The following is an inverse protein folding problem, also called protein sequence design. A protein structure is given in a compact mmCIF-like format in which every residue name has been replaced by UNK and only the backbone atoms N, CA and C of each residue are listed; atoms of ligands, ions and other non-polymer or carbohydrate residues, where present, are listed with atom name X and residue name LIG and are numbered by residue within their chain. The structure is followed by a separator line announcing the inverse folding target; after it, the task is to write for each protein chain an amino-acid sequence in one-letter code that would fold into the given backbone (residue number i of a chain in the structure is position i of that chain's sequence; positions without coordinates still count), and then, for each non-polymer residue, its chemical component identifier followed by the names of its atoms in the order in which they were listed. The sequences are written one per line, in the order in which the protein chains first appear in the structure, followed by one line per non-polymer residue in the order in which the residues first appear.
data_IF_508030726677
#
_entry.id   IF_508030726677
#
_cell.length_a   1.000
_cell.length_b   1.000
_cell.length_c   1.000
_cell.angle_alpha   90.00
_cell.angle_beta   90.00
_cell.angle_gamma   90.00
#
_symmetry.space_group_name_H-M   'P 1'
#
loop_
_entity.id
_entity.type
_entity.pdbx_description
1 polymer ?
#
# COMPACT_ATOMS: atom_id res chain seq x y z
N UNK A 1 -18.38 56.39 29.58
CA UNK A 1 -17.47 55.52 28.99
C UNK A 1 -17.53 53.94 28.74
N UNK A 2 -18.74 54.01 27.49
CA UNK A 2 -18.51 52.22 26.60
C UNK A 2 -17.70 52.08 26.11
N UNK A 3 -16.64 51.37 26.46
CA UNK A 3 -15.65 50.57 25.46
C UNK A 3 -16.09 49.30 24.59
N UNK A 4 -16.12 49.63 23.59
CA UNK A 4 -17.07 48.61 22.08
C UNK A 4 -15.73 47.61 22.41
N UNK A 5 -15.84 46.46 22.48
CA UNK A 5 -14.91 45.05 21.78
C UNK A 5 -14.91 44.45 20.69
N UNK A 6 -14.62 44.85 19.59
CA UNK A 6 -14.63 43.70 18.19
C UNK A 6 -13.95 43.12 18.42
N UNK A 7 -14.92 41.55 18.41
CA UNK A 7 -14.21 40.60 17.90
C UNK A 7 -14.15 40.37 16.35
N UNK A 8 -12.68 40.16 15.70
CA UNK A 8 -12.35 39.48 14.40
C UNK A 8 -12.51 38.65 14.33
N UNK A 9 -13.45 37.98 14.17
CA UNK A 9 -13.66 36.66 13.00
C UNK A 9 -12.93 36.37 12.10
N UNK A 10 -11.70 35.35 12.23
CA UNK A 10 -10.94 35.19 10.90
C UNK A 10 -11.50 33.51 10.38
N UNK A 11 -12.18 34.34 9.22
CA UNK A 11 -12.62 33.07 8.10
C UNK A 11 -11.45 32.42 7.84
N UNK A 12 -11.41 31.43 7.80
CA UNK A 12 -10.17 30.05 7.69
C UNK A 12 -10.87 29.61 6.30
N UNK A 13 -10.67 30.51 5.11
CA UNK A 13 -11.26 29.60 3.93
C UNK A 13 -10.29 28.73 3.15
N UNK A 14 -10.52 27.69 2.22
CA UNK A 14 -10.17 26.11 2.62
C UNK A 14 -9.07 26.63 1.14
N UNK A 15 -7.81 25.84 1.26
CA UNK A 15 -7.17 26.48 0.20
C UNK A 15 -7.33 25.81 -0.65
N UNK A 16 -7.82 26.49 -1.66
CA UNK A 16 -7.99 25.92 -3.31
C UNK A 16 -6.63 25.12 -3.73
N UNK A 17 -7.11 24.44 -4.44
CA UNK A 17 -6.25 23.63 -4.99
C UNK A 17 -5.50 24.39 -6.23
N UNK A 18 -4.43 24.81 -6.40
CA UNK A 18 -3.97 25.68 -7.56
C UNK A 18 -4.05 24.53 -8.67
N UNK A 19 -4.96 25.21 -10.07
CA UNK A 19 -5.26 24.48 -11.23
C UNK A 19 -3.99 23.88 -11.51
N UNK A 20 -3.63 22.53 -11.95
CA UNK A 20 -2.13 21.97 -12.31
C UNK A 20 -2.19 22.43 -13.52
N UNK A 21 -0.70 23.01 -13.86
CA UNK A 21 -0.82 23.74 -14.80
C UNK A 21 -0.11 22.34 -15.99
N UNK A 22 -0.70 23.33 -17.48
CA UNK A 22 -0.52 22.43 -18.85
C UNK A 22 0.58 21.67 -18.82
N UNK A 23 1.24 21.76 -18.23
CA UNK A 23 2.83 20.98 -18.76
C UNK A 23 3.08 19.63 -18.01
N UNK A 24 1.72 19.34 -16.75
CA UNK A 24 1.76 18.17 -16.25
C UNK A 24 1.87 16.70 -16.95
N UNK A 25 0.56 16.92 -17.51
CA UNK A 25 0.61 16.13 -18.78
C UNK A 25 1.90 15.63 -19.48
N UNK A 26 2.19 16.60 -20.51
CA UNK A 26 3.43 16.40 -21.21
C UNK A 26 4.75 16.20 -20.58
N UNK A 27 4.83 15.82 -19.24
CA UNK A 27 6.08 15.43 -18.88
C UNK A 27 5.79 13.74 -18.39
N UNK A 28 4.42 13.46 -17.66
CA UNK A 28 4.64 12.05 -17.73
C UNK A 28 4.06 11.22 -19.03
N UNK A 29 3.62 11.89 -20.42
CA UNK A 29 4.05 11.26 -21.65
C UNK A 29 4.95 11.22 -21.91
N UNK A 30 5.84 12.55 -22.15
CA UNK A 30 7.53 11.98 -22.13
C UNK A 30 8.33 11.21 -21.56
N UNK A 31 7.44 10.66 -20.25
CA UNK A 31 8.63 9.84 -19.09
C UNK A 31 8.22 8.21 -19.81
N UNK A 32 6.96 8.26 -20.43
CA UNK A 32 5.90 7.01 -20.72
C UNK A 32 6.52 6.76 -22.09
N UNK A 33 6.98 7.40 -22.62
CA UNK A 33 6.71 7.40 -24.70
C UNK A 33 8.45 6.44 -25.09
N UNK A 34 9.55 6.40 -24.41
CA UNK A 34 10.15 5.77 -24.76
C UNK A 34 9.98 4.04 -23.73
N UNK A 35 9.28 3.61 -23.38
CA UNK A 35 9.46 2.53 -22.31
C UNK A 35 8.29 2.08 -22.33
N UNK A 36 7.16 2.98 -22.70
CA UNK A 36 5.90 2.05 -22.14
C UNK A 36 5.06 2.28 -21.30
N UNK A 37 6.43 2.76 -20.12
CA UNK A 37 6.16 2.99 -18.81
C UNK A 37 6.56 4.21 -18.00
N UNK A 38 5.35 4.64 -17.03
CA UNK A 38 5.85 5.97 -16.04
C UNK A 38 6.51 5.18 -15.47
N UNK A 39 8.04 6.05 -14.74
CA UNK A 39 9.06 5.91 -13.67
C UNK A 39 8.17 6.33 -12.68
N UNK A 40 8.02 4.79 -11.76
CA UNK A 40 7.17 4.87 -10.43
C UNK A 40 7.94 6.06 -9.30
N UNK A 41 6.79 6.69 -8.77
CA UNK A 41 6.88 7.82 -7.69
C UNK A 41 7.73 9.14 -8.59
N UNK A 42 8.14 9.23 -9.48
CA UNK A 42 8.59 10.57 -10.35
C UNK A 42 7.76 11.56 -10.26
N UNK A 43 6.56 10.99 -10.77
CA UNK A 43 5.39 12.45 -10.47
C UNK A 43 4.10 12.23 -8.94
N UNK A 44 3.83 12.96 -9.09
CA UNK A 44 3.00 13.39 -7.94
C UNK A 44 1.79 12.78 -8.23
N UNK A 45 0.83 12.54 -7.47
CA UNK A 45 -0.53 12.09 -7.45
C UNK A 45 -1.16 13.22 -8.07
N UNK A 46 -1.08 14.11 -7.92
CA UNK A 46 -2.03 15.48 -8.58
C UNK A 46 -1.83 15.37 -10.13
N UNK A 47 -0.32 15.30 -10.49
CA UNK A 47 0.00 15.66 -11.77
C UNK A 47 -0.30 14.14 -12.70
N UNK A 48 -0.21 13.13 -11.85
CA UNK A 48 -0.64 11.86 -12.77
C UNK A 48 -2.70 11.69 -12.91
N UNK A 49 -3.54 12.44 -11.60
CA UNK A 49 -4.50 12.60 -12.03
C UNK A 49 -5.05 13.58 -13.04
N UNK A 50 -4.42 14.48 -13.49
CA UNK A 50 -4.10 15.66 -14.15
C UNK A 50 -3.86 15.28 -15.88
N UNK A 51 -2.92 14.49 -16.03
CA UNK A 51 -2.78 13.70 -16.85
C UNK A 51 -3.86 12.22 -17.79
N UNK A 52 -4.25 11.69 -16.42
CA UNK A 52 -5.43 10.90 -16.43
C UNK A 52 -6.94 11.64 -17.50
N UNK A 53 -6.78 13.19 -16.60
CA UNK A 53 -8.20 13.52 -16.90
C UNK A 53 -7.77 14.46 -18.36
N UNK A 54 -6.83 14.73 -19.11
CA UNK A 54 -6.16 15.12 -20.28
C UNK A 54 -6.11 14.07 -20.80
N UNK A 55 -5.43 12.99 -21.01
CA UNK A 55 -5.86 11.59 -21.70
C UNK A 55 -6.95 10.70 -21.84
N UNK A 56 -8.55 11.27 -21.32
CA UNK A 56 -9.61 11.21 -21.41
C UNK A 56 -10.41 12.12 -22.33
N UNK A 57 -10.01 13.28 -22.97
CA UNK A 57 -10.31 14.16 -23.26
C UNK A 57 -10.15 14.18 -25.00
N UNK A 58 -9.58 13.09 -25.29
CA UNK A 58 -9.02 12.75 -26.74
C UNK A 58 -9.28 11.79 -27.15
N UNK A 59 -10.79 12.02 -28.25
CA UNK A 59 -11.11 10.69 -28.43
C UNK A 59 -9.98 9.90 -29.43
N UNK A 60 -9.95 8.56 -29.42
CA UNK A 60 -9.19 7.28 -29.74
C UNK A 60 -7.62 7.76 -29.37
N UNK A 61 -7.48 8.17 -28.17
CA UNK A 61 -6.57 8.24 -27.27
C UNK A 61 -4.96 7.07 -27.42
N UNK A 62 -6.26 5.30 -27.52
CA UNK A 62 -5.14 4.44 -27.16
C UNK A 62 -4.71 4.16 -28.82
N UNK A 63 -5.34 4.64 -29.94
CA UNK A 63 -5.03 4.20 -31.09
C UNK A 63 -3.10 4.68 -31.52
N UNK A 64 -3.02 5.97 -31.04
CA UNK A 64 -1.90 6.42 -30.57
C UNK A 64 -0.49 6.74 -29.71
N UNK A 65 -1.48 5.96 -28.15
CA UNK A 65 -0.59 5.36 -27.16
C UNK A 65 -1.14 4.71 -26.35
N UNK A 66 -1.00 3.44 -26.85
CA UNK A 66 -2.05 2.24 -26.25
C UNK A 66 -0.72 1.90 -25.11
N UNK A 67 -1.66 1.63 -23.57
CA UNK A 67 -1.59 1.46 -22.93
C UNK A 67 -1.42 2.66 -21.89
N UNK A 68 -1.02 3.73 -22.27
CA UNK A 68 -0.88 5.01 -21.44
C UNK A 68 -1.84 5.27 -20.19
N UNK A 69 -2.97 5.12 -20.38
CA UNK A 69 -4.61 5.37 -19.53
C UNK A 69 -4.48 4.14 -18.40
N UNK A 70 -3.87 3.41 -19.07
CA UNK A 70 -3.59 1.96 -17.63
C UNK A 70 -2.39 2.50 -16.74
N UNK A 71 -1.48 2.65 -17.87
CA UNK A 71 0.18 2.86 -17.05
C UNK A 71 -0.08 3.81 -15.93
N UNK A 72 -1.10 5.34 -16.56
CA UNK A 72 -1.61 6.02 -15.12
C UNK A 72 -2.62 5.80 -14.07
N UNK A 73 -3.10 4.77 -14.23
CA UNK A 73 -4.11 4.33 -13.39
C UNK A 73 -3.39 3.90 -12.68
N UNK A 74 -2.31 2.92 -12.74
CA UNK A 74 -1.78 2.35 -11.89
C UNK A 74 -0.59 2.78 -10.65
N UNK A 75 0.10 3.62 -11.36
CA UNK A 75 0.29 4.98 -10.85
C UNK A 75 -0.14 5.70 -9.53
N UNK A 76 -1.02 6.13 -10.65
CA UNK A 76 -2.31 6.60 -9.31
C UNK A 76 -2.29 5.72 -8.37
N UNK A 77 -3.08 4.38 -8.30
CA UNK A 77 -3.24 3.64 -7.43
C UNK A 77 -1.35 3.47 -6.84
N UNK A 78 -0.51 3.47 -7.10
CA UNK A 78 0.98 3.15 -6.20
C UNK A 78 0.78 4.28 -5.23
N UNK A 79 0.28 5.53 -5.96
CA UNK A 79 0.37 6.67 -4.50
C UNK A 79 -1.00 6.47 -3.65
N UNK A 80 -2.03 6.37 -3.96
CA UNK A 80 -3.25 5.99 -3.47
C UNK A 80 -2.81 4.95 -2.32
N UNK A 81 -2.06 4.23 -2.32
CA UNK A 81 -1.44 3.20 -1.62
C UNK A 81 -0.12 3.73 -0.79
N UNK A 82 0.04 4.63 -0.82
CA UNK A 82 1.30 5.28 0.15
C UNK A 82 2.96 4.36 -0.57
N UNK A 83 3.01 3.90 -1.67
CA UNK A 83 3.83 3.30 -2.26
C UNK A 83 5.17 4.32 -2.88
N UNK A 84 5.15 5.74 -2.76
CA UNK A 84 5.83 6.84 -3.21
C UNK A 84 5.91 7.72 -1.78
N UNK A 85 5.63 7.20 -0.77
CA UNK A 85 5.64 7.45 0.40
C UNK A 85 7.20 7.77 0.98
N UNK A 86 8.15 8.92 1.19
CA UNK A 86 9.13 8.78 1.52
C UNK A 86 9.69 8.17 3.13
N UNK A 87 8.26 7.91 3.76
CA UNK A 87 8.39 7.18 5.38
C UNK A 87 8.73 5.71 4.41
N UNK A 88 8.18 5.25 3.90
CA UNK A 88 8.36 3.58 3.13
C UNK A 88 9.69 3.62 2.64
N UNK A 89 10.33 4.22 1.83
CA UNK A 89 11.68 4.42 1.31
C UNK A 89 12.66 4.25 2.67
N UNK A 90 12.47 4.90 3.88
CA UNK A 90 13.15 5.06 4.99
C UNK A 90 12.75 3.91 5.62
N UNK A 91 11.88 2.81 5.88
CA UNK A 91 11.85 1.63 6.11
C UNK A 91 12.78 0.67 6.03
N UNK A 92 12.93 -0.05 7.35
CA UNK A 92 13.39 -1.28 7.05
C UNK A 92 12.65 -2.55 6.34
N UNK A 93 11.39 -2.02 6.55
CA UNK A 93 10.85 -3.21 5.45
C UNK A 93 10.33 -3.06 4.29
N UNK A 94 11.08 -1.69 3.58
CA UNK A 94 11.00 -1.10 2.00
C UNK A 94 10.85 -2.36 1.04
N UNK A 95 11.48 -3.36 1.41
CA UNK A 95 11.54 -4.25 0.06
C UNK A 95 10.80 -5.58 0.74
N UNK A 96 10.27 -5.81 1.66
CA UNK A 96 8.86 -6.91 2.12
C UNK A 96 8.03 -6.58 1.06
N UNK A 97 6.97 -7.75 0.31
CA UNK A 97 6.26 -7.82 -0.37
C UNK A 97 5.40 -8.65 0.12
N UNK A 98 3.49 -8.60 -0.03
CA UNK A 98 2.40 -9.71 0.17
C UNK A 98 2.57 -10.54 -1.05
N UNK A 99 3.61 -11.48 -1.17
CA UNK A 99 4.09 -13.22 -2.02
C UNK A 99 2.49 -13.34 -2.38
N UNK A 100 1.85 -14.49 -0.94
CA UNK A 100 0.75 -15.01 -1.20
C UNK A 100 -0.13 -15.12 -0.23
N UNK A 101 -1.73 -15.22 -0.47
CA UNK A 101 -2.80 -14.52 0.56
C UNK A 101 -3.58 -16.37 0.29
N UNK A 102 -3.99 -17.08 1.35
CA UNK A 102 -4.79 -18.08 1.29
C UNK A 102 -5.96 -17.88 2.81
N UNK A 103 -7.06 -17.13 2.21
CA UNK A 103 -7.44 -16.58 3.22
C UNK A 103 -8.76 -17.89 3.44
N UNK A 104 -8.88 -18.63 2.65
CA UNK A 104 -9.59 -19.58 3.06
C UNK A 104 -8.75 -20.62 4.73
N UNK A 105 -9.61 -21.83 5.27
CA UNK A 105 -9.46 -22.73 6.22
C UNK A 105 -9.38 -22.11 7.91
N UNK A 106 -10.39 -21.06 7.99
CA UNK A 106 -10.27 -21.04 9.56
C UNK A 106 -9.11 -20.32 9.84
N UNK A 107 -8.98 -20.59 11.26
CA UNK A 107 -7.47 -20.12 11.89
C UNK A 107 -6.55 -20.61 11.12
N UNK A 108 -6.28 -21.60 10.00
CA UNK A 108 -5.23 -22.00 9.03
C UNK A 108 -5.29 -21.18 8.44
N UNK A 109 -6.04 -20.36 7.68
CA UNK A 109 -5.50 -18.72 6.97
C UNK A 109 -4.15 -17.94 7.08
N UNK A 110 -3.84 -17.90 5.49
CA UNK A 110 -1.89 -17.47 6.04
C UNK A 110 -1.86 -16.69 4.75
N UNK A 111 -1.04 -15.31 5.23
CA UNK A 111 -0.25 -14.59 4.14
C UNK A 111 0.99 -14.90 4.27
N UNK A 112 1.66 -15.06 3.12
CA UNK A 112 3.08 -14.92 2.99
C UNK A 112 3.83 -13.78 2.51
N UNK A 113 4.42 -13.18 3.66
CA UNK A 113 5.08 -12.36 2.93
C UNK A 113 6.99 -12.44 2.87
N UNK A 114 7.05 -11.85 1.46
CA UNK A 114 8.82 -12.09 1.57
C UNK A 114 9.60 -10.57 1.05
N UNK A 115 10.57 -10.80 1.48
CA UNK A 115 11.76 -9.67 1.89
C UNK A 115 12.53 -9.74 0.41
N UNK A 116 12.50 -9.34 -0.55
CA UNK A 116 12.80 -9.15 -1.97
C UNK A 116 14.31 -8.02 -1.50
N UNK A 117 14.68 -8.13 -0.74
CA UNK A 117 16.07 -7.24 -0.17
C UNK A 117 16.99 -8.26 -0.30
N UNK A 118 18.32 -8.34 -0.16
CA UNK A 118 19.11 -9.14 0.14
C UNK A 118 19.83 -9.12 1.34
N UNK A 119 19.30 -8.06 2.30
CA UNK A 119 19.42 -7.84 3.53
C UNK A 119 18.46 -8.08 4.46
N UNK A 120 18.59 -8.67 5.73
CA UNK A 120 17.61 -9.04 6.60
C UNK A 120 16.66 -8.01 7.16
N UNK A 121 15.60 -8.25 7.56
CA UNK A 121 14.47 -6.99 7.39
C UNK A 121 13.80 -7.19 8.90
N UNK A 122 13.61 -6.19 9.88
CA UNK A 122 13.32 -6.58 11.49
C UNK A 122 11.84 -6.46 11.20
N UNK A 123 11.03 -7.95 11.71
CA UNK A 123 9.57 -7.39 11.59
C UNK A 123 8.93 -7.21 12.93
N UNK A 124 10.20 -6.79 14.00
CA UNK A 124 9.55 -5.87 15.45
C UNK A 124 8.96 -5.04 15.17
N UNK A 125 7.66 -4.31 16.17
CA UNK A 125 6.60 -3.88 15.81
C UNK A 125 5.82 -3.99 14.82
N UNK A 126 5.97 -4.55 13.47
CA UNK A 126 5.19 -4.90 12.26
C UNK A 126 4.07 -5.31 12.24
N UNK A 127 2.81 -5.02 12.17
CA UNK A 127 1.93 -5.77 11.34
C UNK A 127 0.64 -6.00 10.42
N UNK A 128 0.23 -6.98 10.09
CA UNK A 128 -0.62 -7.31 8.83
C UNK A 128 -2.27 -6.60 9.75
N UNK A 129 -2.86 -6.08 8.60
CA UNK A 129 -4.36 -5.45 8.88
C UNK A 129 -4.76 -5.75 7.46
N UNK A 130 -6.55 -6.06 7.70
CA UNK A 130 -7.28 -6.08 6.87
C UNK A 130 -7.56 -4.88 6.46
N UNK A 131 -8.68 -5.08 5.29
CA UNK A 131 -8.97 -3.27 4.38
C UNK A 131 -10.00 -2.21 6.23
N UNK A 132 -10.53 -3.67 7.03
CA UNK A 132 -12.06 -3.27 8.09
C UNK A 132 -10.87 -2.41 9.08
N UNK A 133 -9.27 -2.85 9.00
CA UNK A 133 -8.26 -2.27 10.24
C UNK A 133 -8.11 -3.32 11.14
N UNK A 134 -8.67 -4.56 11.60
CA UNK A 134 -8.53 -5.42 12.14
C UNK A 134 -6.91 -5.95 12.09
N UNK A 135 -6.12 -6.33 13.21
CA UNK A 135 -4.88 -6.30 13.15
C UNK A 135 -4.23 -7.93 14.02
N UNK A 136 -3.06 -7.94 13.09
CA UNK A 136 -2.48 -9.11 13.59
C UNK A 136 -0.69 -8.60 13.63
N UNK A 137 -0.20 -8.75 14.57
CA UNK A 137 1.45 -8.22 15.35
C UNK A 137 2.26 -9.23 15.15
N UNK A 138 3.21 -9.03 14.60
CA UNK A 138 4.59 -9.73 14.19
C UNK A 138 5.65 -9.79 15.43
N UNK A 139 4.73 -9.75 16.39
CA UNK A 139 5.86 -9.08 17.59
C UNK A 139 6.16 -10.97 17.94
N UNK A 140 7.27 -11.47 17.76
CA UNK A 140 8.17 -12.83 18.62
C UNK A 140 8.03 -12.98 17.08
N UNK A 141 7.90 -12.76 16.00
CA UNK A 141 8.39 -13.45 14.27
C UNK A 141 9.89 -12.97 13.84
N UNK A 142 10.65 -12.12 14.66
CA UNK A 142 11.99 -11.68 14.68
C UNK A 142 12.18 -11.21 13.35
N UNK A 143 12.98 -11.58 12.68
CA UNK A 143 13.84 -10.96 11.47
C UNK A 143 13.30 -11.89 10.05
N UNK A 144 12.89 -10.89 9.03
CA UNK A 144 13.06 -11.55 7.07
C UNK A 144 14.01 -11.85 6.98
N UNK A 145 15.09 -12.73 6.81
CA UNK A 145 16.62 -13.10 5.77
C UNK A 145 15.69 -12.27 4.36
N UNK A 146 17.38 -11.57 4.13
CA UNK A 146 17.11 -11.51 2.42
C UNK A 146 16.54 -12.51 1.83
N UNK A 147 15.69 -12.25 0.30
CA UNK A 147 15.47 -12.94 -0.32
C UNK A 147 14.38 -14.40 -0.20
N UNK A 148 14.50 -14.42 1.49
CA UNK A 148 13.50 -15.19 2.24
C UNK A 148 12.04 -14.50 2.32
N UNK A 149 11.06 -15.60 2.51
CA UNK A 149 9.60 -15.52 2.87
C UNK A 149 9.00 -16.38 4.48
N UNK A 150 8.17 -15.45 4.99
CA UNK A 150 7.53 -15.79 5.63
C UNK A 150 5.94 -16.22 5.85
N UNK A 151 5.56 -17.54 6.29
CA UNK A 151 4.04 -17.35 5.95
C UNK A 151 3.45 -16.92 7.72
N UNK A 152 2.61 -15.97 7.26
CA UNK A 152 1.90 -16.10 9.36
C UNK A 152 1.14 -16.42 8.88
N UNK A 153 0.37 -17.11 9.76
CA UNK A 153 -0.44 -18.24 10.16
C UNK A 153 -1.82 -17.37 11.20
N UNK A 154 -2.98 -17.28 10.91
CA UNK A 154 -4.05 -16.91 12.18
C UNK A 154 -3.77 -16.94 13.37
N UNK A 155 -3.93 -18.57 13.26
CA UNK A 155 -3.99 -19.65 13.89
C UNK A 155 -2.60 -20.01 15.12
N UNK A 156 -3.19 -21.09 15.67
CA UNK A 156 -1.69 -21.47 16.52
C UNK A 156 -1.10 -22.64 15.95
N UNK A 157 0.40 -22.59 16.29
CA UNK A 157 1.03 -24.06 16.01
C UNK A 157 0.49 -25.14 16.79
N UNK A 158 0.47 -26.19 16.58
CA UNK A 158 0.12 -27.49 17.05
C UNK A 158 0.53 -27.26 18.43
N UNK A 159 -0.22 -27.49 19.85
CA UNK A 159 0.50 -27.48 20.92
C UNK A 159 1.00 -26.45 21.82
N UNK A 160 0.76 -25.04 20.65
CA UNK A 160 1.07 -24.20 21.18
C UNK A 160 -0.26 -23.12 21.70
N UNK A 161 -0.22 -22.28 22.59
CA UNK A 161 -1.49 -21.32 22.99
C UNK A 161 -1.17 -19.85 23.05
N UNK A 162 0.16 -19.54 22.23
CA UNK A 162 1.05 -18.59 22.06
C UNK A 162 1.58 -18.04 20.69
N UNK A 163 1.18 -17.17 20.38
CA UNK A 163 2.18 -16.48 19.11
C UNK A 163 3.79 -17.14 18.83
N UNK A 164 3.91 -17.72 17.88
CA UNK A 164 5.34 -18.46 18.07
C UNK A 164 5.72 -18.47 16.66
N UNK A 165 7.22 -18.69 16.68
CA UNK A 165 7.95 -18.96 15.35
C UNK A 165 8.17 -20.35 15.47
N UNK A 166 7.83 -21.14 14.23
CA UNK A 166 8.46 -22.46 13.47
C UNK A 166 8.70 -22.26 12.33
N UNK A 167 10.29 -22.02 12.20
CA UNK A 167 11.20 -22.34 10.73
C UNK A 167 10.51 -21.40 9.95
N UNK A 168 9.78 -21.36 8.89
CA UNK A 168 9.45 -20.49 8.14
C UNK A 168 7.55 -19.98 8.16
N UNK A 169 7.69 -20.59 9.38
CA UNK A 169 6.29 -20.03 9.92
C UNK A 169 5.73 -19.25 11.01
N UNK A 170 5.18 -18.08 10.84
CA UNK A 170 5.16 -17.56 12.07
C UNK A 170 3.17 -17.84 12.72
N UNK A 171 3.03 -18.31 13.52
CA UNK A 171 1.84 -18.57 14.40
C UNK A 171 1.08 -17.55 15.10
N UNK A 172 0.16 -16.90 14.82
CA UNK A 172 -0.29 -15.67 15.53
C UNK A 172 -1.44 -15.80 16.67
N UNK A 173 -1.41 -17.31 16.59
CA UNK A 173 -2.11 -18.03 17.65
C UNK A 173 -3.51 -16.87 18.42
N UNK A 174 -4.35 -16.67 17.07
CA UNK A 174 -5.43 -15.85 17.46
C UNK A 174 -6.67 -16.81 17.71
N UNK A 175 -7.82 -16.60 18.15
CA UNK A 175 -8.72 -17.52 18.42
C UNK A 175 -10.01 -16.85 17.86
N UNK A 176 -9.94 -15.96 16.89
CA UNK A 176 -10.90 -15.52 15.21
C UNK A 176 -9.90 -15.24 14.11
N UNK A 177 -11.06 -15.55 12.78
CA UNK A 177 -10.62 -14.90 11.72
C UNK A 177 -10.29 -13.45 11.47
N UNK A 178 -9.03 -13.42 10.55
CA UNK A 178 -8.84 -11.77 10.33
C UNK A 178 -9.09 -11.55 9.06
N UNK A 179 -9.14 -12.39 7.72
CA UNK A 179 -9.19 -12.71 6.38
C UNK A 179 -10.61 -12.91 6.07
N UNK A 180 -11.32 -12.17 5.36
CA UNK A 180 -12.42 -12.23 4.37
C UNK A 180 -12.63 -13.31 3.45
N UNK A 181 -13.25 -14.74 3.62
CA UNK A 181 -13.15 -15.63 3.05
C UNK A 181 -13.94 -14.69 0.97
N UNK A 182 -14.61 -14.07 1.18
CA UNK A 182 -15.09 -13.77 -0.41
C UNK A 182 -14.33 -12.52 -0.52
N UNK A 183 -13.35 -11.74 0.19
CA UNK A 183 -12.44 -10.73 -0.12
C UNK A 183 -11.48 -9.28 0.61
N UNK A 184 -10.49 -9.87 0.32
CA UNK A 184 -10.42 -8.55 1.41
C UNK A 184 -8.92 -7.61 0.75
N UNK A 185 -8.30 -6.89 1.29
CA UNK A 185 -7.18 -6.09 1.12
C UNK A 185 -6.45 -6.55 2.93
N UNK A 186 -5.07 -7.41 2.19
CA UNK A 186 -4.18 -7.14 3.34
C UNK A 186 -3.08 -5.85 3.35
N UNK A 187 -2.97 -5.89 4.11
CA UNK A 187 -1.71 -4.64 4.40
C UNK A 187 -0.10 -4.91 5.53
N UNK A 188 0.59 -4.48 4.91
CA UNK A 188 1.82 -4.74 5.92
C UNK A 188 2.47 -3.28 6.28
N UNK A 189 2.12 -3.32 7.66
CA UNK A 189 2.88 -1.79 7.96
C UNK A 189 3.94 -1.96 9.24
N UNK A 190 4.71 -1.50 8.63
CA UNK A 190 5.96 -1.23 9.92
C UNK A 190 5.73 -0.91 11.31
N UNK A 191 6.65 -0.48 11.97
CA UNK A 191 6.16 -0.35 13.97
C UNK A 191 6.05 1.21 13.59
N UNK A 192 6.00 2.19 12.75
CA UNK A 192 5.95 3.66 13.08
C UNK A 192 4.16 3.52 12.44
N UNK A 193 3.34 2.42 11.60
CA UNK A 193 2.33 2.28 10.74
C UNK A 193 2.60 2.76 9.37
N UNK A 194 3.74 2.94 8.69
CA UNK A 194 4.28 3.24 7.57
C UNK A 194 3.09 2.07 6.47
N UNK A 195 2.43 2.71 5.54
CA UNK A 195 2.08 1.10 4.67
C UNK A 195 3.38 0.82 4.21
N UNK A 196 3.53 -0.53 4.04
CA UNK A 196 4.89 -1.46 3.20
C UNK A 196 4.12 -1.78 1.91
N UNK A 197 3.45 -2.58 2.06
CA UNK A 197 2.91 -3.26 0.91
C UNK A 197 1.50 -3.28 1.17
N UNK A 198 0.65 -4.05 0.17
CA UNK A 198 -0.76 -3.56 0.14
C UNK A 198 -1.00 -5.32 -0.90
N UNK A 199 -2.22 -5.74 -0.50
CA UNK A 199 -2.39 -6.62 -1.63
C UNK A 199 -4.24 -7.33 -1.37
N UNK A 200 -5.14 -7.14 -2.72
CA UNK A 200 -6.23 -7.61 -2.76
C UNK A 200 -6.17 -8.80 -3.32
N UNK A 201 -7.07 -9.84 -2.66
CA UNK A 201 -7.71 -10.82 -3.48
C UNK A 201 -9.23 -11.03 -3.21
N UNK A 202 -9.68 -12.19 -3.90
CA UNK A 202 -11.30 -12.26 -4.19
C UNK A 202 -11.79 -11.43 -4.94
N UNK A 203 -12.93 -10.52 -4.70
CA UNK A 203 -13.11 -9.47 -5.61
C UNK A 203 -12.67 -8.05 -5.71
N UNK A 204 -11.57 -8.46 -4.44
CA UNK A 204 -10.42 -6.96 -4.55
C UNK A 204 -8.79 -7.27 -4.74
N UNK A 205 -9.04 -8.13 -5.62
CA UNK A 205 -7.78 -8.44 -6.63
C UNK A 205 -7.26 -7.52 -7.31
N UNK A 206 -8.37 -6.69 -7.89
CA UNK A 206 -8.05 -5.28 -8.50
C UNK A 206 -6.96 -4.24 -7.72
N UNK A 207 -6.93 -4.67 -6.46
CA UNK A 207 -6.38 -3.56 -5.04
C UNK A 207 -4.83 -4.06 -5.37
N UNK A 208 -4.12 -3.14 -6.65
CA UNK A 208 -2.80 -3.64 -6.35
C UNK A 208 -1.39 -3.18 -5.53
N UNK A 209 -0.63 -4.02 -5.22
CA UNK A 209 0.10 -4.38 -4.93
C UNK A 209 1.00 -3.65 -5.36
N UNK A 210 2.51 -3.43 -4.40
CA UNK A 210 3.63 -3.10 -4.81
C UNK A 210 4.85 -3.03 -4.07
#
# INVERSE_FOLDING_TARGET
MLAAAAVAATVLLPAASAPAAPGDYRAVFRDWQPDKKITPCRFTRAQLVNARRVAATVTDFDSYAPGFREEIRRQIARHDAGGCSRARARSALRMVRIARIRPRGGLGESVTIRNTGRRAASLRGATLRDRGGRRLRLTGAGKLGGRRSLRVVTGCARGRTRPTRSGFSFFACRRGRLWDDSGDVVKVRDSRGTLIAQRGYGRLRGVAGF
#
